data_IF_802053016984
#
_entry.id   IF_802053016984
#
_cell.length_a   1.000
_cell.length_b   1.000
_cell.length_c   1.000
_cell.angle_alpha   90.00
_cell.angle_beta   90.00
_cell.angle_gamma   90.00
#
_symmetry.space_group_name_H-M   'P 1'
#
loop_
_entity.id
_entity.type
_entity.pdbx_description
1 polymer ?
#
# COMPACT_ATOMS: atom_id res chain seq x y z
N UNK A 1 62.19 17.45 -4.82
CA UNK A 1 61.08 16.40 -5.20
C UNK A 1 60.40 17.13 -3.87
N UNK A 2 58.87 17.12 -4.59
CA UNK A 2 57.49 17.68 -3.71
C UNK A 2 56.88 16.84 -2.81
N UNK A 3 57.78 16.42 -1.34
CA UNK A 3 56.78 15.86 -0.80
C UNK A 3 55.34 15.60 -0.55
N UNK A 4 55.23 17.61 -0.87
CA UNK A 4 53.39 17.62 -0.91
C UNK A 4 52.85 17.00 -1.98
N UNK A 5 53.24 17.06 -3.08
CA UNK A 5 52.48 15.77 -4.50
C UNK A 5 52.13 14.73 -4.01
N UNK A 6 53.15 14.24 -3.53
CA UNK A 6 53.07 13.18 -3.39
C UNK A 6 52.16 12.53 -2.13
N UNK A 7 51.18 13.30 -1.49
CA UNK A 7 50.48 12.80 0.09
C UNK A 7 49.71 13.70 -0.46
N UNK A 8 49.02 14.37 -1.07
CA UNK A 8 48.23 14.99 -1.73
C UNK A 8 47.26 13.83 -2.75
N UNK A 9 48.31 13.62 -3.75
CA UNK A 9 48.12 11.72 -4.77
C UNK A 9 47.64 10.81 -3.77
N UNK A 10 48.28 10.31 -2.69
CA UNK A 10 47.72 9.29 -1.94
C UNK A 10 46.43 9.43 -0.84
N UNK A 11 46.59 10.76 -0.36
CA UNK A 11 44.89 10.98 -0.12
C UNK A 11 43.82 10.84 -0.77
N UNK A 12 44.38 11.58 -2.13
CA UNK A 12 43.43 11.66 -3.08
C UNK A 12 42.68 10.06 -3.34
N UNK A 13 43.78 9.03 -3.44
CA UNK A 13 43.23 7.42 -3.45
C UNK A 13 42.46 7.06 -2.43
N UNK A 14 42.94 7.66 -1.28
CA UNK A 14 42.33 7.15 0.31
C UNK A 14 40.96 7.58 0.52
N UNK A 15 40.36 8.94 -0.44
CA UNK A 15 39.22 9.35 -0.35
C UNK A 15 38.35 8.53 -1.19
N UNK A 16 39.06 8.31 -2.97
CA UNK A 16 38.26 7.71 -3.33
C UNK A 16 37.73 5.67 -3.21
N UNK A 17 39.05 5.29 -2.91
CA UNK A 17 38.54 4.14 -1.71
C UNK A 17 37.57 4.09 -0.62
N UNK A 18 37.78 4.99 0.38
CA UNK A 18 37.19 5.18 1.37
C UNK A 18 35.12 5.42 0.75
N UNK A 19 35.13 6.54 0.36
CA UNK A 19 33.99 6.89 -1.09
C UNK A 19 33.37 5.67 -1.41
N UNK A 20 34.27 4.86 -2.19
CA UNK A 20 33.53 4.04 -2.46
C UNK A 20 32.78 2.85 -1.86
N UNK A 21 33.42 2.36 -0.90
CA UNK A 21 33.13 1.85 -0.02
C UNK A 21 31.68 2.06 0.81
N UNK A 22 31.79 3.06 0.96
CA UNK A 22 30.35 3.77 1.56
C UNK A 22 29.50 3.54 0.53
N UNK A 23 29.40 4.76 -0.82
CA UNK A 23 28.85 3.93 -1.46
C UNK A 23 28.41 2.17 -1.67
N UNK A 24 29.28 1.67 -1.73
CA UNK A 24 28.60 0.22 -2.36
C UNK A 24 27.73 -0.35 -0.85
N UNK A 25 28.19 0.58 0.53
CA UNK A 25 27.43 -0.29 1.40
C UNK A 25 26.29 0.17 1.09
N UNK A 26 25.68 1.80 1.17
CA UNK A 26 24.42 2.14 1.16
C UNK A 26 23.75 1.61 -0.25
N UNK A 27 24.05 0.80 -1.42
CA UNK A 27 23.43 0.17 -2.03
C UNK A 27 22.99 -0.99 -1.66
N UNK A 28 23.88 -1.82 -1.01
CA UNK A 28 24.27 -3.14 -0.14
C UNK A 28 22.74 -2.61 0.83
N UNK A 29 22.22 -2.05 1.22
CA UNK A 29 21.59 -1.63 2.50
C UNK A 29 20.18 -1.16 1.36
N UNK A 30 20.14 -0.74 0.71
CA UNK A 30 18.89 -0.54 -0.21
C UNK A 30 18.39 -1.91 -0.86
N UNK A 31 19.52 -2.53 -1.43
CA UNK A 31 18.92 -3.67 -1.89
C UNK A 31 18.42 -4.72 -0.87
N UNK A 32 18.80 -5.14 0.32
CA UNK A 32 18.27 -5.57 1.64
C UNK A 32 17.10 -5.21 2.04
N UNK A 33 16.99 -3.82 1.99
CA UNK A 33 15.31 -3.06 2.53
C UNK A 33 14.21 -3.63 1.55
N UNK A 34 14.65 -3.34 0.44
CA UNK A 34 13.90 -3.73 -0.91
C UNK A 34 13.76 -5.27 -0.96
N UNK A 35 14.21 -6.16 -0.53
CA UNK A 35 14.31 -7.57 -0.50
C UNK A 35 13.14 -8.01 0.84
N UNK A 36 13.42 -7.57 1.74
CA UNK A 36 12.82 -7.31 2.84
C UNK A 36 11.27 -7.43 2.68
N UNK A 37 10.89 -5.94 1.76
CA UNK A 37 10.06 -5.49 1.73
C UNK A 37 9.23 -6.39 0.23
N UNK A 38 10.17 -6.88 -0.12
CA UNK A 38 9.08 -8.43 -1.41
C UNK A 38 8.74 -9.29 -0.45
N UNK A 39 9.61 -9.72 0.31
CA UNK A 39 9.06 -10.84 0.78
C UNK A 39 7.81 -10.83 1.87
N UNK A 40 7.60 -9.48 2.73
CA UNK A 40 6.62 -9.07 3.10
C UNK A 40 5.19 -8.96 2.95
N UNK A 41 5.63 -7.98 0.84
CA UNK A 41 4.23 -8.38 0.64
C UNK A 41 4.22 -9.86 -0.37
N UNK A 42 5.07 -10.51 -0.66
CA UNK A 42 4.54 -12.12 -1.34
C UNK A 42 3.66 -12.62 0.37
N UNK A 43 4.59 -12.55 0.96
CA UNK A 43 3.99 -13.18 2.44
C UNK A 43 2.04 -12.72 2.87
N UNK A 44 1.81 -11.35 2.74
CA UNK A 44 0.55 -10.66 3.02
C UNK A 44 -0.24 -11.78 1.49
N UNK A 45 0.32 -11.37 0.45
CA UNK A 45 -0.69 -12.06 -0.98
C UNK A 45 -0.80 -13.51 -0.48
N UNK A 46 -0.31 -14.58 -0.22
CA UNK A 46 -0.15 -15.44 0.07
C UNK A 46 -1.14 -15.63 1.12
N UNK A 47 -1.05 -14.99 2.42
CA UNK A 47 -2.21 -14.89 3.68
C UNK A 47 -3.37 -14.64 2.59
N UNK A 48 -3.44 -13.31 2.11
CA UNK A 48 -4.52 -13.33 1.62
C UNK A 48 -5.49 -13.92 0.53
N UNK A 49 -4.63 -14.74 -0.60
CA UNK A 49 -5.13 -15.73 -1.53
C UNK A 49 -5.88 -17.03 -0.67
N UNK A 50 -4.80 -17.44 0.10
CA UNK A 50 -5.29 -18.52 1.02
C UNK A 50 -6.53 -18.29 1.67
N UNK A 51 -6.87 -16.95 2.28
CA UNK A 51 -8.11 -16.71 3.44
C UNK A 51 -9.32 -16.12 2.42
N UNK A 52 -8.64 -15.80 1.17
CA UNK A 52 -9.80 -14.29 1.06
C UNK A 52 -10.01 -13.57 1.47
N UNK A 53 -9.03 -13.07 2.60
CA UNK A 53 -9.82 -12.45 3.46
C UNK A 53 -8.65 -10.82 3.66
N UNK A 54 -9.51 -9.63 3.50
CA UNK A 54 -9.10 -8.17 3.58
C UNK A 54 -9.36 -7.62 4.81
N UNK A 55 -8.76 -6.76 5.63
CA UNK A 55 -8.28 -5.90 6.77
C UNK A 55 -8.49 -4.49 5.83
N UNK A 56 -9.96 -4.21 6.24
CA UNK A 56 -10.17 -2.50 5.57
C UNK A 56 -10.52 -1.77 6.56
N UNK A 57 -11.08 -0.04 6.29
CA UNK A 57 -11.42 0.48 7.14
C UNK A 57 -13.02 1.15 6.37
N UNK A 58 -13.68 1.16 7.04
CA UNK A 58 -14.94 1.42 6.53
C UNK A 58 -15.06 3.02 6.80
N UNK A 59 -15.59 3.21 5.43
CA UNK A 59 -15.73 5.12 5.02
C UNK A 59 -17.35 5.15 5.12
N UNK A 60 -18.14 4.53 4.54
CA UNK A 60 -19.20 5.18 3.96
C UNK A 60 -20.16 3.62 3.04
N UNK A 61 -21.47 3.86 2.70
CA UNK A 61 -22.23 3.29 2.09
C UNK A 61 -22.87 1.63 2.54
N UNK A 62 -22.49 1.29 3.61
CA UNK A 62 -23.52 0.31 4.62
C UNK A 62 -23.90 0.74 5.91
N UNK A 63 -24.36 0.17 6.35
CA UNK A 63 -24.51 0.03 7.95
C UNK A 63 -23.95 -0.03 9.25
N UNK A 64 -22.35 0.35 8.86
CA UNK A 64 -21.10 0.40 9.80
C UNK A 64 -21.27 1.77 10.42
N UNK A 65 -20.31 1.74 11.21
CA UNK A 65 -19.65 2.66 11.72
C UNK A 65 -18.84 3.59 10.79
N UNK A 66 -18.44 5.02 10.83
CA UNK A 66 -17.58 5.65 9.81
C UNK A 66 -16.22 5.20 10.75
N UNK A 67 -15.44 4.91 9.84
CA UNK A 67 -13.90 4.84 9.98
C UNK A 67 -13.55 3.68 10.66
N UNK A 68 -14.59 2.44 11.13
CA UNK A 68 -14.85 1.50 11.23
C UNK A 68 -14.15 0.01 11.04
N UNK A 69 -13.36 -0.78 11.31
CA UNK A 69 -12.07 -2.04 10.79
C UNK A 69 -13.25 -2.49 10.91
N UNK A 70 -13.32 -3.14 9.33
CA UNK A 70 -13.87 -4.60 8.94
C UNK A 70 -13.27 -5.12 8.09
N UNK A 71 -14.17 -6.38 7.75
CA UNK A 71 -13.27 -7.57 6.74
C UNK A 71 -14.28 -7.70 5.46
N UNK A 72 -13.74 -7.56 4.38
CA UNK A 72 -14.30 -8.09 2.84
C UNK A 72 -13.78 -9.47 3.26
N UNK A 73 -14.50 -10.56 2.85
CA UNK A 73 -13.86 -12.03 2.42
C UNK A 73 -14.89 -12.42 0.74
N UNK A 74 -14.17 -12.68 -0.31
CA UNK A 74 -14.86 -13.13 -1.51
C UNK A 74 -14.76 -14.68 -1.02
N UNK A 75 -16.40 -14.70 -1.05
CA UNK A 75 -16.88 -16.17 -1.65
C UNK A 75 -17.56 -16.35 -3.24
N UNK A 76 -17.87 -17.62 -3.32
CA UNK A 76 -17.85 -17.79 -4.85
C UNK A 76 -18.45 -16.57 -5.95
N UNK A 77 -19.75 -16.56 -5.24
CA UNK A 77 -20.71 -15.27 -5.93
C UNK A 77 -20.55 -13.96 -5.39
N UNK A 78 -20.56 -13.81 -4.17
CA UNK A 78 -20.71 -12.15 -3.49
C UNK A 78 -19.09 -12.19 -3.04
N UNK A 79 -19.57 -10.89 -1.94
CA UNK A 79 -18.68 -10.35 -1.04
C UNK A 79 -19.12 -10.17 0.38
N UNK A 80 -18.60 -10.70 1.11
CA UNK A 80 -18.87 -10.73 2.66
C UNK A 80 -18.47 -9.63 3.21
N UNK A 81 -18.76 -8.47 4.04
CA UNK A 81 -18.26 -7.54 4.60
C UNK A 81 -18.70 -7.78 5.81
N UNK A 82 -17.85 -7.51 6.99
CA UNK A 82 -18.88 -7.45 8.21
C UNK A 82 -17.18 -6.99 8.95
N UNK A 83 -17.96 -7.12 10.74
CA UNK A 83 -16.75 -6.70 11.96
C UNK A 83 -17.38 -8.02 12.88
N UNK A 84 -17.00 -8.01 13.83
CA UNK A 84 -17.34 -9.03 15.35
C UNK A 84 -18.73 -9.20 15.25
N UNK A 85 -19.81 -7.89 15.06
CA UNK A 85 -21.15 -7.67 15.21
C UNK A 85 -22.27 -8.40 14.21
N UNK A 86 -21.18 -7.95 12.93
CA UNK A 86 -22.39 -7.72 11.97
C UNK A 86 -21.71 -7.85 10.75
N UNK A 87 -22.69 -8.33 9.56
CA UNK A 87 -22.10 -9.12 8.24
C UNK A 87 -23.02 -8.67 7.01
N UNK A 88 -23.03 -7.98 6.62
CA UNK A 88 -23.12 -7.78 4.90
C UNK A 88 -22.80 -8.45 3.65
N UNK A 89 -23.69 -8.59 2.84
CA UNK A 89 -23.54 -9.62 1.36
C UNK A 89 -23.83 -9.09 0.28
N UNK A 90 -23.13 -8.94 -0.68
CA UNK A 90 -22.80 -8.24 -2.03
C UNK A 90 -22.74 -9.32 -2.84
N UNK A 91 -24.00 -9.70 -3.79
CA UNK A 91 -24.05 -9.90 -4.86
C UNK A 91 -22.98 -9.75 -6.04
N UNK A 92 -22.48 -10.88 -6.40
CA UNK A 92 -21.37 -10.23 -7.85
C UNK A 92 -22.28 -9.78 -8.71
N UNK A 93 -23.66 -9.96 -9.33
CA UNK A 93 -24.03 -9.51 -10.43
C UNK A 93 -24.74 -8.09 -10.14
N UNK A 94 -25.15 -7.52 -8.67
CA UNK A 94 -25.45 -6.30 -8.22
C UNK A 94 -24.29 -5.29 -8.48
N UNK A 95 -23.26 -5.53 -8.51
CA UNK A 95 -22.25 -5.06 -8.63
C UNK A 95 -21.62 -4.29 -9.94
N UNK A 96 -22.00 -3.29 -10.21
CA UNK A 96 -21.91 -2.23 -11.30
C UNK A 96 -20.46 -1.88 -11.61
N UNK A 97 -19.86 -1.30 -10.60
CA UNK A 97 -18.38 -1.26 -11.03
C UNK A 97 -17.18 -0.96 -9.84
N UNK A 98 -16.14 -1.18 -10.05
CA UNK A 98 -15.32 -1.42 -8.88
C UNK A 98 -13.91 -0.17 -9.40
N UNK A 99 -13.78 0.91 -8.82
CA UNK A 99 -12.58 1.78 -8.77
C UNK A 99 -11.81 1.85 -7.49
N UNK A 100 -10.22 2.00 -8.12
CA UNK A 100 -9.89 1.83 -6.87
C UNK A 100 -8.27 2.38 -6.70
N UNK A 101 -8.06 3.39 -6.00
CA UNK A 101 -6.69 4.52 -6.23
C UNK A 101 -5.68 4.11 -4.66
N UNK A 102 -4.96 4.97 -5.38
CA UNK A 102 -3.09 4.68 -4.45
C UNK A 102 -3.86 6.76 -4.24
N UNK A 103 -3.88 7.00 -3.28
CA UNK A 103 -3.88 8.48 -2.67
C UNK A 103 -2.40 8.97 -1.46
N UNK A 104 -2.17 10.15 -1.84
CA UNK A 104 -1.00 10.77 -1.32
C UNK A 104 -1.08 12.09 -0.28
N UNK A 105 -0.78 11.91 0.48
CA UNK A 105 -0.72 13.16 1.24
C UNK A 105 0.69 13.53 1.56
N UNK A 106 1.42 14.79 1.59
CA UNK A 106 2.18 15.40 2.31
C UNK A 106 2.16 16.26 3.34
N UNK A 107 2.53 15.86 4.88
CA UNK A 107 2.44 17.04 5.83
C UNK A 107 3.92 16.74 6.20
N UNK A 108 4.10 18.41 6.87
CA UNK A 108 5.46 18.44 7.62
C UNK A 108 5.50 18.76 9.15
N UNK A 109 5.97 17.99 9.59
CA UNK A 109 6.86 17.99 11.19
C UNK A 109 8.02 18.76 11.44
N UNK A 110 8.01 19.05 12.53
CA UNK A 110 9.25 19.19 12.92
C UNK A 110 10.33 18.70 14.12
N UNK A 111 10.51 18.32 13.26
CA UNK A 111 11.48 17.09 14.82
C UNK A 111 12.90 17.90 15.03
N UNK A 112 13.04 18.22 16.05
CA UNK A 112 14.25 18.86 16.42
C UNK A 112 14.63 20.25 15.99
N UNK A 113 13.93 21.05 15.72
CA UNK A 113 14.35 22.41 14.94
C UNK A 113 14.35 21.80 13.16
N UNK A 114 14.34 21.23 12.51
CA UNK A 114 14.37 20.61 11.25
C UNK A 114 12.99 20.35 10.78
N UNK A 115 12.22 21.07 9.56
CA UNK A 115 11.12 20.42 9.39
C UNK A 115 11.23 19.49 8.61
N UNK A 116 10.60 18.69 8.25
CA UNK A 116 10.68 17.21 7.79
C UNK A 116 9.40 16.79 7.28
N UNK A 117 9.22 16.69 5.90
CA UNK A 117 8.35 16.43 4.82
C UNK A 117 8.04 15.00 5.00
N UNK A 118 7.09 14.34 5.12
CA UNK A 118 6.53 13.08 5.40
C UNK A 118 5.37 12.91 4.38
N UNK A 119 5.25 11.74 3.84
CA UNK A 119 4.37 11.34 2.70
C UNK A 119 3.87 10.46 3.12
N UNK A 120 2.49 10.40 3.03
CA UNK A 120 1.28 9.55 3.47
C UNK A 120 0.66 8.71 2.18
N UNK A 121 0.68 7.52 2.39
CA UNK A 121 0.25 6.60 1.13
C UNK A 121 -1.29 6.05 2.03
N UNK A 122 -2.28 5.98 1.09
CA UNK A 122 -3.35 5.29 1.19
C UNK A 122 -3.90 4.62 0.27
N UNK A 123 -4.93 3.55 0.13
CA UNK A 123 -5.46 2.81 -1.01
C UNK A 123 -6.97 3.09 -0.60
N UNK A 124 -7.83 3.79 -1.81
CA UNK A 124 -9.39 3.65 -1.98
C UNK A 124 -9.83 2.79 -2.75
N UNK A 125 -11.10 1.93 -2.05
CA UNK A 125 -11.16 0.92 -3.35
C UNK A 125 -13.08 1.65 -2.78
N UNK A 126 -13.67 2.11 -3.89
CA UNK A 126 -14.48 2.58 -4.41
C UNK A 126 -15.74 1.16 -5.06
N UNK A 127 -17.02 0.72 -4.63
CA UNK A 127 -17.74 -0.90 -5.18
C UNK A 127 -19.17 0.29 -5.30
N UNK A 128 -19.54 0.44 -6.83
CA UNK A 128 -20.94 1.14 -6.71
C UNK A 128 -21.98 -0.31 -7.75
N UNK A 129 -22.82 -0.58 -6.87
CA UNK A 129 -23.64 -1.64 -6.38
C UNK A 129 -25.25 -1.25 -6.94
N UNK A 130 -26.54 -1.79 -7.55
CA UNK A 130 -27.58 -2.13 -7.18
C UNK A 130 -28.11 -2.01 -5.86
N UNK A 131 -28.85 -1.87 -5.55
CA UNK A 131 -29.34 -2.01 -3.93
C UNK A 131 -31.18 -2.58 -4.56
N UNK A 132 -32.01 -3.21 -3.11
CA UNK A 132 -33.07 -4.34 -3.45
C UNK A 132 -34.05 -3.64 -4.65
N UNK A 133 -33.86 -2.26 -4.61
CA UNK A 133 -34.44 -1.11 -5.31
C UNK A 133 -33.94 -0.83 -6.82
N UNK A 134 -33.16 -1.15 -7.06
CA UNK A 134 -32.36 -1.20 -8.22
C UNK A 134 -31.93 0.26 -8.31
N UNK A 135 -31.60 1.31 -7.10
CA UNK A 135 -30.71 2.52 -7.05
C UNK A 135 -29.28 1.91 -7.03
N UNK A 136 -28.64 2.67 -7.40
CA UNK A 136 -27.39 2.83 -7.56
C UNK A 136 -26.71 3.49 -6.24
N UNK A 137 -25.48 2.38 -5.21
CA UNK A 137 -25.41 2.62 -4.21
C UNK A 137 -23.73 2.60 -4.47
N UNK A 138 -22.84 3.35 -3.19
CA UNK A 138 -21.62 3.09 -2.76
C UNK A 138 -20.98 2.68 -1.78
N UNK A 139 -20.27 1.67 -1.55
CA UNK A 139 -19.46 1.46 -0.95
C UNK A 139 -17.86 1.90 -1.06
N UNK A 140 -17.72 2.75 -0.31
CA UNK A 140 -16.12 3.01 -0.37
C UNK A 140 -14.84 2.05 1.23
N UNK A 141 -14.08 1.66 0.97
CA UNK A 141 -13.22 1.83 1.60
C UNK A 141 -11.86 2.45 1.83
N UNK A 142 -10.87 2.24 2.77
CA UNK A 142 -9.53 2.69 3.12
C UNK A 142 -8.77 1.64 3.54
N UNK A 143 -7.27 1.61 3.16
CA UNK A 143 -6.46 0.67 3.48
C UNK A 143 -5.49 2.08 3.86
N UNK A 144 -4.93 2.26 5.38
CA UNK A 144 -3.89 3.23 5.91
C UNK A 144 -2.75 2.74 6.17
N UNK A 145 -2.23 1.63 5.89
CA UNK A 145 -1.35 0.67 6.90
C UNK A 145 -0.10 0.80 6.09
N UNK A 146 0.24 2.01 5.76
CA UNK A 146 1.82 2.66 5.40
C UNK A 146 2.05 4.24 5.72
N UNK A 147 2.69 4.04 6.85
CA UNK A 147 3.21 5.63 6.36
C UNK A 147 4.99 5.04 6.02
N UNK A 148 5.16 5.69 4.87
CA UNK A 148 6.76 5.81 4.13
C UNK A 148 7.03 6.90 4.34
N UNK A 149 7.94 6.62 5.28
CA UNK A 149 9.46 8.16 5.37
C UNK A 149 10.11 7.71 3.50
N UNK A 150 9.91 8.69 3.10
CA UNK A 150 11.06 9.37 2.35
C UNK A 150 11.29 8.29 1.25
N UNK A 151 10.94 7.21 0.32
CA UNK A 151 11.80 6.58 -0.74
C UNK A 151 10.61 6.49 -1.90
N UNK A 152 10.71 7.07 -2.76
CA UNK A 152 9.98 7.31 -4.05
C UNK A 152 10.02 5.91 -4.68
N UNK A 153 11.13 5.45 -4.71
CA UNK A 153 11.04 3.65 -4.97
C UNK A 153 10.36 2.56 -4.89
N UNK A 154 9.84 2.55 -2.91
CA UNK A 154 9.17 1.97 -2.53
C UNK A 154 7.84 2.09 -2.65
N UNK A 155 7.29 3.41 -3.21
CA UNK A 155 6.09 3.38 -3.24
C UNK A 155 5.26 2.85 -4.44
N UNK A 156 5.90 2.31 -5.53
CA UNK A 156 5.21 1.55 -6.69
C UNK A 156 5.45 0.01 -6.05
N UNK A 157 5.63 -0.87 -4.46
CA UNK A 157 6.03 -2.05 -3.98
C UNK A 157 5.05 -2.33 -3.25
N UNK A 158 4.27 -0.93 -2.72
CA UNK A 158 3.52 -1.05 -1.21
C UNK A 158 2.65 -2.16 -1.96
N UNK A 159 2.17 -2.57 -0.17
CA UNK A 159 0.97 -3.54 -0.37
C UNK A 159 -0.18 -2.74 -0.04
N UNK A 160 -1.16 -2.83 -0.73
CA UNK A 160 -2.66 -2.05 -0.36
C UNK A 160 -3.50 -3.09 -0.29
N UNK A 161 -4.44 -3.74 0.65
CA UNK A 161 -5.86 -4.07 0.73
C UNK A 161 -6.97 -4.03 -0.04
N UNK A 162 -6.86 -2.81 -0.33
CA UNK A 162 -7.99 -2.07 -0.94
C UNK A 162 -7.75 -1.97 -2.66
N UNK A 163 -6.45 -2.16 -2.91
CA UNK A 163 -6.09 -1.77 -4.48
C UNK A 163 -6.10 -3.84 -4.84
N UNK A 164 -5.72 -4.68 -4.06
CA UNK A 164 -5.86 -5.72 -4.17
C UNK A 164 -6.90 -6.31 -4.49
N UNK A 165 -7.55 -6.36 -3.76
CA UNK A 165 -9.37 -6.24 -3.53
C UNK A 165 -10.11 -5.94 -4.48
N UNK A 166 -10.02 -4.94 -4.52
CA UNK A 166 -10.44 -4.75 -6.41
C UNK A 166 -9.97 -5.37 -7.38
N UNK A 167 -8.46 -5.57 -7.37
CA UNK A 167 -8.56 -6.02 -8.72
C UNK A 167 -8.53 -7.36 -9.27
N UNK A 168 -8.85 -8.01 -7.41
CA UNK A 168 -8.92 -9.66 -7.23
C UNK A 168 -10.64 -9.63 -8.01
N UNK A 169 -11.78 -8.55 -7.33
CA UNK A 169 -13.05 -8.84 -7.99
C UNK A 169 -12.86 -8.25 -9.11
N UNK A 170 -12.33 -7.56 -10.15
CA UNK A 170 -12.53 -7.45 -11.56
C UNK A 170 -12.16 -8.51 -11.94
N UNK A 171 -11.07 -9.19 -11.38
CA UNK A 171 -10.92 -10.81 -12.14
C UNK A 171 -12.18 -11.68 -12.38
N UNK A 172 -12.62 -11.68 -10.81
CA UNK A 172 -14.14 -13.17 -10.85
C UNK A 172 -15.33 -12.62 -10.99
N UNK A 173 -15.31 -11.15 -11.10
CA UNK A 173 -16.73 -10.76 -11.60
C UNK A 173 -17.07 -10.54 -13.61
N UNK A 174 -17.24 -11.25 -14.40
CA UNK A 174 -17.01 -11.41 -15.61
C UNK A 174 -17.74 -10.25 -16.76
N UNK A 175 -18.41 -9.60 -16.11
CA UNK A 175 -19.42 -8.34 -16.55
C UNK A 175 -18.81 -7.08 -16.46
N UNK A 176 -17.66 -6.81 -15.75
CA UNK A 176 -16.85 -5.83 -15.04
C UNK A 176 -15.41 -6.01 -15.94
N UNK A 177 -15.31 -6.98 -16.88
CA UNK A 177 -13.87 -6.99 -17.30
C UNK A 177 -13.94 -5.65 -18.46
#
# INVERSE_FOLDING_TARGET
MDLNLDFYFLFTIVFFIVWFFIIKKIEMEKENNLNELNNFIMKKMREVNKSNYYELKYIEGLEFQKEEKVYAKILNNRLEIGNSDKKEFLDFDKIKMIDFNIKEEEYEDVISNTLVKHTFLWSELKISYLDNNENIQKIIFEDRNFTIENYEKIIEKSFFYCEYLGKTLKKRIPHLK
#
